data_IF_470162402910
#
_entry.id   IF_470162402910
#
_cell.length_a   1.000
_cell.length_b   1.000
_cell.length_c   1.000
_cell.angle_alpha   90.00
_cell.angle_beta   90.00
_cell.angle_gamma   90.00
#
_symmetry.space_group_name_H-M   'P 1'
#
loop_
_entity.id
_entity.type
_entity.pdbx_description
1 polymer ?
#
# COMPACT_ATOMS: atom_id res chain seq x y z
N UNK A 1 -14.16 -1.40 -9.39
CA UNK A 1 -11.99 -1.97 -9.88
C UNK A 1 -10.83 -1.07 -9.49
N UNK A 2 -11.02 0.36 -8.87
CA UNK A 2 -9.96 1.02 -8.29
C UNK A 2 -9.24 0.24 -7.28
N UNK A 3 -9.41 -0.61 -5.93
CA UNK A 3 -8.83 -1.17 -5.49
C UNK A 3 -7.80 -2.54 -5.39
N UNK A 4 -8.85 -3.06 -6.63
CA UNK A 4 -8.26 -4.13 -7.20
C UNK A 4 -6.91 -3.72 -7.82
N UNK A 5 -6.84 -2.60 -8.81
CA UNK A 5 -5.78 -1.86 -9.15
C UNK A 5 -4.74 -1.67 -8.15
N UNK A 6 -5.29 -0.93 -7.50
CA UNK A 6 -3.92 -0.28 -6.15
C UNK A 6 -3.75 -1.75 -5.68
N UNK A 7 -3.95 -2.88 -5.15
CA UNK A 7 -3.72 -4.18 -4.74
C UNK A 7 -2.04 -4.34 -5.59
N UNK A 8 -2.82 -4.87 -6.95
CA UNK A 8 -1.53 -5.17 -8.26
C UNK A 8 -0.89 -4.29 -8.45
N UNK A 9 -1.10 -2.76 -8.02
CA UNK A 9 0.30 -1.84 -7.77
C UNK A 9 0.71 -1.54 -7.23
N UNK A 10 0.57 -2.09 -5.85
CA UNK A 10 1.50 -2.25 -4.43
C UNK A 10 2.28 -3.82 -5.08
N UNK A 11 1.75 -4.83 -5.19
CA UNK A 11 2.34 -5.72 -5.68
C UNK A 11 3.27 -5.98 -6.73
N UNK A 12 3.19 -4.87 -7.37
CA UNK A 12 3.92 -4.42 -8.66
C UNK A 12 5.20 -3.68 -8.06
N UNK A 13 5.11 -2.84 -7.32
CA UNK A 13 6.32 -2.24 -6.45
C UNK A 13 7.44 -3.11 -5.83
N UNK A 14 6.78 -4.13 -4.60
CA UNK A 14 7.65 -5.30 -4.18
C UNK A 14 8.28 -6.15 -5.26
N UNK A 15 7.14 -6.53 -6.59
CA UNK A 15 8.01 -7.67 -7.31
C UNK A 15 9.02 -6.99 -8.37
N UNK A 16 8.70 -5.66 -8.73
CA UNK A 16 9.79 -4.89 -9.44
C UNK A 16 11.24 -4.23 -8.49
N UNK A 17 11.12 -4.83 -7.37
CA UNK A 17 12.02 -4.03 -6.41
C UNK A 17 12.33 -2.56 -5.90
N UNK A 18 10.95 -2.16 -6.40
CA UNK A 18 11.21 -0.86 -6.02
C UNK A 18 10.43 -0.81 -4.07
N UNK A 19 10.11 -1.64 -3.87
CA UNK A 19 9.61 -1.58 -2.24
C UNK A 19 10.05 -3.11 -1.73
N UNK A 20 10.27 -3.32 -0.80
CA UNK A 20 11.38 -4.09 -0.55
C UNK A 20 10.34 -5.29 0.13
N UNK A 21 9.16 -5.02 1.05
CA UNK A 21 8.30 -6.35 1.30
C UNK A 21 6.93 -5.03 1.39
N UNK A 22 5.74 -5.71 1.71
CA UNK A 22 4.77 -5.20 1.68
C UNK A 22 4.47 -4.28 2.87
N UNK A 23 5.25 -4.34 3.99
CA UNK A 23 5.38 -3.37 4.85
C UNK A 23 5.70 -2.17 4.50
N UNK A 24 6.73 -1.70 3.54
CA UNK A 24 6.49 -0.62 3.29
C UNK A 24 5.26 0.16 2.39
N UNK A 25 5.20 -0.54 1.70
CA UNK A 25 3.30 -0.12 1.26
C UNK A 25 2.95 0.48 1.91
N UNK A 26 2.98 0.38 3.34
CA UNK A 26 1.77 1.00 4.20
C UNK A 26 2.46 1.88 5.66
N UNK A 27 3.64 1.35 5.57
CA UNK A 27 4.08 2.68 6.65
C UNK A 27 5.29 3.26 5.77
N UNK A 28 6.16 3.29 4.89
CA UNK A 28 6.65 3.95 4.26
C UNK A 28 6.54 5.76 4.57
N UNK A 29 6.71 6.95 4.76
CA UNK A 29 6.14 7.89 3.87
C UNK A 29 6.48 8.78 3.43
N UNK A 30 6.11 9.16 2.26
CA UNK A 30 6.51 9.93 0.82
C UNK A 30 5.78 11.45 1.31
N UNK A 31 6.21 12.28 0.11
CA UNK A 31 5.44 13.89 0.16
C UNK A 31 4.82 14.05 -0.87
N UNK A 32 3.52 13.94 -0.63
CA UNK A 32 2.50 14.72 -2.06
C UNK A 32 2.17 16.27 -1.19
N UNK A 33 0.96 16.60 -2.26
CA UNK A 33 0.68 17.83 -1.95
C UNK A 33 -0.92 17.59 -2.71
N UNK A 34 -2.18 18.23 -2.51
CA UNK A 34 -3.47 18.48 -3.36
C UNK A 34 -3.27 19.72 -4.25
N UNK A 35 -3.65 19.78 -5.70
CA UNK A 35 -3.80 21.36 -6.09
C UNK A 35 -4.48 20.81 -7.11
N UNK A 36 -5.67 21.91 -7.09
CA UNK A 36 -7.07 22.04 -8.03
C UNK A 36 -7.54 20.52 -7.80
N UNK A 37 -7.68 19.98 -6.78
CA UNK A 37 -8.11 18.78 -6.45
C UNK A 37 -7.57 17.58 -7.03
N UNK A 38 -6.38 17.57 -7.70
CA UNK A 38 -5.26 16.86 -7.73
C UNK A 38 -4.14 16.50 -7.16
N UNK A 39 -3.75 14.97 -7.10
CA UNK A 39 -2.86 14.24 -5.92
C UNK A 39 -1.36 14.83 -6.85
N UNK A 40 -0.54 15.14 -5.92
CA UNK A 40 0.67 15.79 -7.06
C UNK A 40 1.79 14.85 -5.83
N UNK A 41 2.84 13.68 -6.24
CA UNK A 41 3.69 13.79 -6.10
C UNK A 41 4.59 14.38 -5.70
N UNK A 42 5.49 14.47 -4.91
CA UNK A 42 6.92 15.23 -4.48
C UNK A 42 8.33 14.75 -3.96
N UNK A 43 9.30 14.47 -4.22
CA UNK A 43 10.65 14.08 -4.60
C UNK A 43 11.52 15.33 -3.79
N UNK A 44 10.78 15.20 -2.40
CA UNK A 44 11.55 15.95 -1.73
C UNK A 44 11.79 15.61 -0.09
N UNK A 45 12.48 16.03 1.02
CA UNK A 45 12.30 15.26 1.91
C UNK A 45 12.71 14.05 2.63
N UNK A 46 12.18 12.91 3.04
CA UNK A 46 12.58 11.99 3.23
C UNK A 46 12.29 11.07 2.29
N UNK A 47 11.72 11.31 1.50
CA UNK A 47 11.18 9.99 0.39
C UNK A 47 12.24 10.36 -0.65
N UNK A 48 13.30 11.71 -0.36
CA UNK A 48 14.01 12.07 -2.05
C UNK A 48 15.04 10.89 -2.02
N UNK A 49 15.03 10.56 -3.51
CA UNK A 49 15.76 9.31 -4.26
C UNK A 49 14.81 7.32 -3.57
N UNK A 50 14.24 7.69 -2.99
CA UNK A 50 13.43 6.42 -2.68
C UNK A 50 12.67 5.84 -3.14
N UNK A 51 13.12 4.74 -4.02
CA UNK A 51 11.97 4.24 -5.33
C UNK A 51 10.62 3.64 -4.97
N UNK A 52 10.17 3.17 -3.32
CA UNK A 52 9.62 2.84 -2.88
C UNK A 52 8.33 4.10 -2.85
N UNK A 53 8.97 4.79 -2.10
CA UNK A 53 8.76 6.31 -1.44
C UNK A 53 7.70 6.77 -3.07
N UNK A 54 8.63 7.08 -4.51
CA UNK A 54 7.97 7.12 -5.35
C UNK A 54 6.86 6.46 -5.73
N UNK A 55 6.81 4.98 -6.09
CA UNK A 55 6.33 4.05 -6.18
C UNK A 55 4.69 3.48 -5.88
N UNK A 56 4.74 3.97 -4.26
CA UNK A 56 3.63 3.78 -3.61
C UNK A 56 2.92 5.84 -3.84
N UNK A 57 3.80 6.24 -4.02
CA UNK A 57 2.77 7.42 -3.96
C UNK A 57 2.22 7.81 -5.73
N UNK A 58 2.90 7.10 -6.24
CA UNK A 58 2.24 6.99 -7.91
C UNK A 58 1.62 6.15 -7.56
N UNK A 59 0.97 4.72 -7.32
CA UNK A 59 -0.16 3.81 -6.62
C UNK A 59 -1.42 4.58 -5.91
N UNK A 60 -0.84 5.52 -4.79
CA UNK A 60 -1.88 6.39 -4.07
C UNK A 60 -2.82 7.37 -4.76
N UNK A 61 -1.86 8.08 -6.02
CA UNK A 61 -2.66 9.05 -6.55
C UNK A 61 -3.27 8.67 -7.64
N UNK A 62 -3.41 7.09 -8.10
CA UNK A 62 -3.89 6.65 -9.00
C UNK A 62 -5.31 6.17 -8.75
N UNK A 63 -5.42 5.84 -7.33
CA UNK A 63 -6.24 5.28 -6.84
C UNK A 63 -6.84 6.37 -6.15
N UNK A 64 -6.84 7.36 -5.71
CA UNK A 64 -7.67 8.77 -5.55
C UNK A 64 -8.12 9.62 -6.72
N UNK A 65 -7.28 9.13 -8.02
CA UNK A 65 -8.27 9.52 -9.13
C UNK A 65 -8.68 8.47 -9.96
N UNK A 66 -8.72 7.64 -9.56
CA UNK A 66 -10.06 6.26 -10.27
C UNK A 66 -11.15 6.60 -9.12
N UNK A 67 -10.85 6.53 -7.84
CA UNK A 67 -11.90 7.18 -6.98
C UNK A 67 -12.69 8.55 -7.19
N UNK A 68 -12.32 9.19 -7.48
CA UNK A 68 -13.21 10.59 -7.72
C UNK A 68 -14.37 10.33 -9.06
N UNK A 69 -14.17 9.74 -9.68
CA UNK A 69 -15.09 9.11 -10.77
C UNK A 69 -16.37 8.17 -10.44
N UNK A 70 -16.42 8.27 -9.19
CA UNK A 70 -17.79 7.32 -8.56
C UNK A 70 -18.31 8.71 -7.25
N UNK A 71 -19.44 8.31 -7.08
CA UNK A 71 -19.88 8.56 -5.86
C UNK A 71 -19.48 7.86 -4.71
N UNK A 72 -19.30 8.69 -3.44
CA UNK A 72 -18.61 8.28 -2.51
C UNK A 72 -20.13 6.90 -1.67
N UNK A 73 -19.89 6.21 -1.52
CA UNK A 73 -21.04 5.07 -1.14
C UNK A 73 -21.83 5.53 0.37
N UNK A 74 -22.94 5.61 -0.03
CA UNK A 74 -23.92 6.05 1.00
C UNK A 74 -23.90 4.81 2.26
N UNK A 75 -23.78 3.45 1.66
CA UNK A 75 -24.09 2.57 2.87
C UNK A 75 -22.69 1.31 2.89
N UNK A 76 -22.36 0.95 3.88
CA UNK A 76 -20.70 0.24 4.06
C UNK A 76 -20.84 -1.55 3.98
N UNK A 77 -20.69 -2.18 3.13
CA UNK A 77 -20.73 -3.29 2.80
C UNK A 77 -20.68 -4.26 3.80
N UNK A 78 -21.91 -4.73 4.16
CA UNK A 78 -21.42 -6.00 5.01
C UNK A 78 -21.12 -6.93 4.75
N UNK A 79 -20.06 -7.55 5.72
CA UNK A 79 -19.08 -8.93 5.73
C UNK A 79 -20.31 -9.73 5.94
N UNK A 80 -20.80 -10.62 4.92
CA UNK A 80 -21.27 -11.96 5.33
C UNK A 80 -20.44 -12.66 5.98
N UNK A 81 -20.50 -13.50 7.06
CA UNK A 81 -19.52 -14.37 7.50
C UNK A 81 -20.27 -15.44 6.86
N UNK A 82 -19.63 -16.29 6.03
CA UNK A 82 -19.86 -17.94 5.64
C UNK A 82 -19.22 -18.46 6.59
N UNK A 83 -20.30 -19.37 7.20
CA UNK A 83 -19.38 -20.43 8.16
C UNK A 83 -18.61 -21.41 7.06
N UNK A 84 -17.47 -21.02 6.75
CA UNK A 84 -16.89 -22.37 6.14
C UNK A 84 -15.75 -22.86 6.95
N UNK A 85 -16.25 -23.62 7.92
CA UNK A 85 -15.42 -24.06 8.95
C UNK A 85 -13.94 -24.87 8.09
N UNK A 86 -13.53 -24.73 6.50
CA UNK A 86 -12.23 -25.61 5.65
C UNK A 86 -11.49 -24.91 5.22
N UNK A 87 -11.40 -23.83 5.24
CA UNK A 87 -10.09 -23.34 4.74
C UNK A 87 -9.00 -23.22 5.67
N UNK A 88 -8.13 -23.59 5.86
CA UNK A 88 -6.83 -23.08 6.56
C UNK A 88 -6.77 -22.40 5.76
N UNK A 89 -6.30 -20.77 5.80
CA UNK A 89 -5.32 -19.75 4.54
C UNK A 89 -4.51 -19.72 5.58
N UNK A 90 -3.48 -20.14 5.82
CA UNK A 90 -1.99 -19.74 6.15
C UNK A 90 -2.03 -17.99 6.08
N UNK A 91 -1.98 -17.35 6.52
CA UNK A 91 -1.73 -16.27 6.85
C UNK A 91 -0.32 -16.23 6.83
N UNK A 92 0.54 -15.77 5.88
CA UNK A 92 2.01 -15.92 6.73
C UNK A 92 2.01 -14.94 8.05
N UNK A 93 2.92 -15.74 8.92
CA UNK A 93 3.20 -15.27 10.49
C UNK A 93 3.59 -14.00 9.80
N UNK A 94 3.11 -12.62 9.80
CA UNK A 94 4.34 -11.89 9.76
C UNK A 94 4.77 -11.61 11.20
N UNK A 95 5.90 -12.40 11.12
CA UNK A 95 6.61 -12.21 12.80
C UNK A 95 7.44 -11.08 12.51
N UNK A 96 6.66 -10.18 13.42
CA UNK A 96 7.09 -8.62 13.34
C UNK A 96 8.30 -8.86 14.13
N UNK A 97 8.93 -9.81 14.97
CA UNK A 97 10.47 -10.23 15.53
C UNK A 97 11.21 -9.79 14.45
N UNK A 98 11.18 -10.73 13.11
CA UNK A 98 11.97 -10.81 12.14
C UNK A 98 12.30 -9.73 11.77
N UNK A 99 11.66 -8.24 11.60
CA UNK A 99 11.97 -7.46 11.03
C UNK A 99 12.90 -6.49 12.17
N UNK A 100 12.66 -6.48 13.49
CA UNK A 100 13.25 -6.00 14.31
C UNK A 100 14.51 -6.68 14.74
N UNK A 101 14.84 -7.80 14.47
CA UNK A 101 16.12 -9.00 14.32
C UNK A 101 17.21 -8.18 13.48
N UNK A 102 16.83 -7.48 12.12
CA UNK A 102 17.36 -6.88 11.17
C UNK A 102 17.69 -5.58 11.29
N UNK A 103 16.92 -5.14 11.97
CA UNK A 103 17.82 -3.65 12.23
C UNK A 103 18.42 -3.59 13.59
N UNK A 104 18.84 -4.85 14.33
CA UNK A 104 19.76 -4.75 15.63
C UNK A 104 21.11 -5.87 15.32
N UNK A 105 21.40 -5.89 14.21
CA UNK A 105 22.62 -6.97 13.93
C UNK A 105 23.51 -7.51 14.78
N UNK A 106 22.72 -8.89 15.49
CA UNK A 106 23.62 -9.76 16.13
C UNK A 106 23.42 -10.67 15.36
N UNK A 107 24.34 -10.98 14.36
CA UNK A 107 24.45 -12.57 13.46
C UNK A 107 26.23 -11.73 12.65
#
# INVERSE_FOLDING_TARGET
MCCMNHDLCYDKAVRDDDCYDTAEEYLLPYNWKCIQGQSICLNYGVAVNSKCASAICACDSEVVKCWSRFEKPKIHAKCTKMNINKYHYRQPLFDFFSLLRSKNGIV
#
